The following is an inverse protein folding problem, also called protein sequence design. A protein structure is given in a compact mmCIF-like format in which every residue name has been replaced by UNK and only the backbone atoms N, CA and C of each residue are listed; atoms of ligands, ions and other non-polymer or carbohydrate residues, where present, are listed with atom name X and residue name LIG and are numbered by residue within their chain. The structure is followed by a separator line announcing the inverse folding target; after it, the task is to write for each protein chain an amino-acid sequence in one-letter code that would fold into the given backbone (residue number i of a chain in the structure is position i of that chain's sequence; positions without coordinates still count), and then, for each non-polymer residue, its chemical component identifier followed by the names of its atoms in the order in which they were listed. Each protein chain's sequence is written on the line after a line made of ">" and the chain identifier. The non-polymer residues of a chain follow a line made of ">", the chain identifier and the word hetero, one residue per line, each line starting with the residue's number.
data_IF_610828198865
#
_entry.id   IF_610828198865
#
_cell.length_a   1.000
_cell.length_b   1.000
_cell.length_c   1.000
_cell.angle_alpha   90.00
_cell.angle_beta   90.00
_cell.angle_gamma   90.00
#
_symmetry.space_group_name_H-M   'P 1'
#
loop_
_entity.id
_entity.type
_entity.pdbx_description
1 polymer ?
#
# COMPACT_ATOMS: atom_id res chain seq x y z
N UNK A 1 -3.27 -25.52 -35.58
CA UNK A 1 -4.17 -25.02 -34.88
C UNK A 1 -3.27 -24.27 -33.33
N UNK A 2 -3.08 -22.91 -33.69
CA UNK A 2 -3.35 -21.90 -32.02
C UNK A 2 -3.78 -22.82 -30.79
N UNK A 3 -3.43 -23.64 -29.59
CA UNK A 3 -4.16 -23.76 -28.52
C UNK A 3 -4.84 -22.01 -27.68
N UNK A 4 -5.86 -21.53 -28.32
CA UNK A 4 -6.60 -20.15 -27.28
C UNK A 4 -5.85 -20.29 -26.04
N UNK A 5 -5.53 -19.39 -25.54
CA UNK A 5 -5.36 -19.19 -24.05
C UNK A 5 -6.83 -18.73 -23.70
N UNK A 6 -6.57 -19.56 -22.43
CA UNK A 6 -7.89 -19.44 -21.67
C UNK A 6 -8.24 -17.52 -21.31
N UNK A 7 -9.59 -17.53 -21.63
CA UNK A 7 -9.77 -15.69 -21.40
C UNK A 7 -9.98 -16.06 -20.37
N UNK A 8 -9.40 -15.78 -19.46
CA UNK A 8 -9.69 -15.37 -18.03
C UNK A 8 -11.22 -14.39 -17.83
N UNK A 9 -12.02 -14.71 -17.27
CA UNK A 9 -13.01 -13.68 -16.96
C UNK A 9 -12.41 -12.65 -15.96
N UNK A 10 -11.96 -12.00 -16.25
CA UNK A 10 -11.63 -11.12 -15.16
C UNK A 10 -12.93 -10.10 -14.90
N UNK A 11 -13.17 -9.90 -13.48
CA UNK A 11 -14.75 -9.00 -12.98
C UNK A 11 -13.90 -7.80 -12.89
N UNK A 12 -13.92 -7.12 -14.18
CA UNK A 12 -13.74 -5.48 -14.29
C UNK A 12 -14.27 -4.74 -12.98
N UNK A 13 -13.25 -3.85 -12.40
CA UNK A 13 -13.82 -3.16 -10.99
C UNK A 13 -14.38 -2.11 -11.71
N UNK A 14 -16.02 -2.01 -11.74
CA UNK A 14 -16.91 -1.07 -12.19
C UNK A 14 -16.69 0.80 -11.89
N UNK A 15 -16.52 1.26 -12.97
CA UNK A 15 -16.17 2.99 -12.75
C UNK A 15 -16.46 3.34 -11.22
N UNK A 16 -17.75 3.41 -11.05
CA UNK A 16 -18.22 3.83 -9.65
C UNK A 16 -16.91 3.08 -8.55
N UNK A 17 -17.00 1.65 -8.27
CA UNK A 17 -16.04 1.03 -7.10
C UNK A 17 -14.18 1.52 -7.39
N UNK A 18 -14.27 1.91 -8.57
CA UNK A 18 -12.69 2.59 -9.10
C UNK A 18 -12.98 3.66 -8.41
N UNK A 19 -13.45 4.64 -8.81
CA UNK A 19 -13.69 6.35 -8.29
C UNK A 19 -13.85 6.27 -6.38
N UNK A 20 -14.53 5.62 -5.83
CA UNK A 20 -14.87 5.01 -4.47
C UNK A 20 -13.52 4.59 -3.73
N UNK A 21 -12.94 3.49 -4.53
CA UNK A 21 -11.49 3.17 -4.09
C UNK A 21 -10.41 4.51 -3.78
N UNK A 22 -10.23 4.74 -5.20
CA UNK A 22 -9.90 6.11 -5.73
C UNK A 22 -9.49 7.09 -4.31
N UNK A 23 -11.04 7.86 -3.93
CA UNK A 23 -10.99 8.40 -2.95
C UNK A 23 -11.38 8.14 -1.95
N UNK A 24 -11.08 6.71 -1.44
CA UNK A 24 -11.68 5.96 -0.16
C UNK A 24 -12.56 6.70 0.47
N UNK A 25 -13.69 6.60 -0.48
CA UNK A 25 -15.03 6.44 -0.25
C UNK A 25 -15.51 5.14 0.14
N UNK A 26 -15.54 5.17 1.60
CA UNK A 26 -16.16 3.71 2.08
C UNK A 26 -17.93 3.13 2.51
N UNK A 27 -18.82 4.32 1.95
CA UNK A 27 -20.25 4.53 2.27
C UNK A 27 -20.57 3.15 0.75
N UNK A 28 -19.64 3.73 -0.12
CA UNK A 28 -20.13 3.15 -1.64
C UNK A 28 -19.58 1.61 -1.17
N UNK A 29 -18.75 0.96 -0.52
CA UNK A 29 -18.34 -0.23 -0.36
C UNK A 29 -19.17 -0.71 0.76
N UNK A 30 -19.97 0.16 1.73
CA UNK A 30 -20.89 -0.42 2.63
C UNK A 30 -22.35 -1.11 2.41
N UNK A 31 -22.70 -0.16 1.07
CA UNK A 31 -24.15 -0.28 0.49
C UNK A 31 -24.36 -1.15 -0.37
N UNK A 32 -23.18 -1.70 -0.67
CA UNK A 32 -23.26 -2.79 -2.12
C UNK A 32 -22.98 -4.11 -1.14
N UNK A 33 -24.28 -5.04 -1.04
CA UNK A 33 -24.53 -6.40 -0.40
C UNK A 33 -23.58 -7.39 -1.60
N UNK A 34 -23.33 -8.55 -0.88
CA UNK A 34 -22.61 -9.74 -1.48
C UNK A 34 -21.38 -8.80 -2.49
N UNK A 35 -20.53 -8.31 -2.28
CA UNK A 35 -18.90 -7.76 -3.14
C UNK A 35 -18.06 -8.80 -2.37
N UNK A 36 -17.51 -9.26 -3.34
CA UNK A 36 -16.95 -9.94 -3.11
C UNK A 36 -15.32 -9.29 -3.75
N UNK A 37 -14.84 -8.62 -2.67
CA UNK A 37 -13.73 -7.59 -2.46
C UNK A 37 -12.75 -8.74 -3.12
N UNK A 38 -12.45 -9.97 -2.83
CA UNK A 38 -10.88 -10.52 -3.29
C UNK A 38 -11.05 -10.36 -4.91
N UNK A 39 -12.30 -10.53 -5.34
CA UNK A 39 -12.45 -10.21 -6.84
C UNK A 39 -12.57 -9.19 -7.83
N UNK A 40 -12.16 -8.46 -7.10
CA UNK A 40 -12.48 -6.90 -8.04
C UNK A 40 -11.16 -6.39 -8.37
N UNK A 41 -10.63 -6.80 -9.22
CA UNK A 41 -9.72 -6.60 -9.69
C UNK A 41 -9.64 -5.36 -10.80
N UNK A 42 -8.31 -4.33 -10.79
CA UNK A 42 -8.14 -3.32 -12.30
C UNK A 42 -7.62 -4.38 -13.65
N UNK A 43 -7.85 -3.87 -14.65
CA UNK A 43 -6.58 -4.09 -15.60
C UNK A 43 -5.43 -4.40 -15.37
N UNK A 44 -4.58 -3.71 -14.03
CA UNK A 44 -3.78 -3.58 -13.81
C UNK A 44 -3.34 -4.73 -12.63
N UNK A 45 -4.21 -5.48 -12.29
CA UNK A 45 -4.61 -6.24 -11.17
C UNK A 45 -5.00 -5.63 -10.18
N UNK A 46 -4.55 -4.69 -9.93
CA UNK A 46 -4.62 -3.65 -8.51
C UNK A 46 -6.29 -3.74 -8.17
N UNK A 47 -5.99 -4.73 -6.76
CA UNK A 47 -7.21 -4.00 -6.08
C UNK A 47 -7.44 -3.08 -5.24
N UNK A 48 -8.54 -2.62 -4.62
CA UNK A 48 -8.72 -1.45 -4.02
C UNK A 48 -8.24 -0.83 -2.87
N UNK A 49 -7.27 -1.75 -2.66
CA UNK A 49 -5.69 -0.94 -1.64
C UNK A 49 -5.28 -0.44 -2.31
N UNK A 50 -4.67 -0.74 -3.49
CA UNK A 50 -3.61 -0.81 -4.51
C UNK A 50 -4.19 0.72 -4.98
N UNK A 51 -4.91 0.63 -5.35
CA UNK A 51 -6.19 1.86 -6.17
C UNK A 51 -5.79 3.45 -4.90
N UNK A 52 -6.26 3.00 -3.80
CA UNK A 52 -5.96 3.91 -2.83
C UNK A 52 -4.77 4.49 -2.26
N UNK A 53 -3.71 3.29 -2.46
CA UNK A 53 -2.84 3.62 -2.16
C UNK A 53 -1.76 4.47 -2.52
N UNK A 54 -1.93 4.00 -4.63
CA UNK A 54 -1.30 4.82 -5.50
C UNK A 54 -1.85 6.06 -5.95
N UNK A 55 -3.32 6.48 -5.54
CA UNK A 55 -3.72 8.20 -5.74
C UNK A 55 -2.42 8.93 -5.11
N UNK A 56 -1.98 9.77 -5.70
CA UNK A 56 -0.97 10.80 -5.26
C UNK A 56 -2.03 11.50 -4.75
N UNK A 57 -1.18 12.31 -3.53
CA UNK A 57 -1.40 13.15 -2.52
C UNK A 57 -0.94 14.27 -4.01
N UNK A 58 -2.12 15.09 -4.70
CA UNK A 58 -1.74 16.14 -5.52
C UNK A 58 -1.56 17.59 -4.23
N UNK A 59 -0.42 16.80 -3.85
CA UNK A 59 0.54 18.33 -3.49
C UNK A 59 2.59 18.27 -4.20
N UNK A 60 2.20 18.44 -5.13
CA UNK A 60 3.01 18.53 -5.82
C UNK A 60 2.83 19.77 -6.84
N UNK A 61 2.46 20.71 -5.96
CA UNK A 61 3.16 22.41 -6.35
C UNK A 61 3.65 22.99 -5.43
N UNK A 62 4.42 23.15 -6.29
CA UNK A 62 5.42 24.69 -5.99
C UNK A 62 5.46 25.44 -4.64
N UNK A 63 5.39 24.22 -3.33
CA UNK A 63 6.06 24.86 -2.22
C UNK A 63 7.06 25.65 -2.94
N UNK A 64 8.36 25.61 -3.22
CA UNK A 64 9.44 26.05 -3.57
C UNK A 64 9.34 27.66 -4.53
N UNK A 65 8.24 27.26 -5.28
CA UNK A 65 7.78 28.60 -6.11
C UNK A 65 6.74 29.86 -5.54
N UNK A 66 6.36 29.22 -4.56
CA UNK A 66 5.59 30.24 -3.67
C UNK A 66 5.99 31.29 -3.33
N UNK A 67 7.22 31.09 -2.89
CA UNK A 67 8.34 32.06 -1.79
C UNK A 67 8.69 33.04 -2.37
N UNK A 68 8.28 33.20 -4.29
CA UNK A 68 8.37 34.41 -4.86
C UNK A 68 7.08 35.22 -4.87
N UNK A 69 6.02 34.71 -4.31
CA UNK A 69 4.44 35.29 -4.53
C UNK A 69 3.97 35.58 -2.75
N UNK A 70 3.64 36.96 -2.34
CA UNK A 70 3.31 37.28 -0.93
C UNK A 70 1.89 36.62 -0.95
N UNK A 71 1.55 34.71 -0.77
CA UNK A 71 0.54 34.45 -0.55
C UNK A 71 0.19 34.32 0.93
N UNK A 72 -0.79 34.77 1.51
CA UNK A 72 -1.59 35.00 2.90
C UNK A 72 -1.34 33.68 3.39
N UNK A 73 -1.41 33.69 4.91
CA UNK A 73 -1.51 32.58 5.67
C UNK A 73 -2.60 31.49 5.87
N UNK A 74 -3.71 32.43 5.16
CA UNK A 74 -4.90 31.52 4.86
C UNK A 74 -4.94 30.45 4.22
N UNK A 75 -4.09 30.31 3.16
CA UNK A 75 -4.26 29.24 1.97
C UNK A 75 -3.42 28.12 2.38
N UNK A 76 -2.19 28.16 3.31
CA UNK A 76 -1.23 26.61 3.86
C UNK A 76 -2.22 26.63 4.95
N UNK A 77 -2.82 26.95 5.77
CA UNK A 77 -3.63 26.50 6.77
C UNK A 77 -4.41 25.79 5.70
N UNK A 78 -5.58 26.34 5.09
CA UNK A 78 -6.55 25.50 4.50
C UNK A 78 -6.18 24.38 3.65
N UNK A 79 -4.99 24.12 3.01
CA UNK A 79 -4.38 23.04 2.49
C UNK A 79 -3.81 21.66 3.04
N UNK A 80 -3.31 22.28 4.68
CA UNK A 80 -2.89 21.55 5.54
C UNK A 80 -4.41 20.56 6.68
N UNK A 81 -5.33 21.72 6.64
CA UNK A 81 -6.41 20.70 6.75
C UNK A 81 -7.11 19.79 5.55
N UNK A 82 -6.80 20.33 4.28
CA UNK A 82 -7.87 19.13 3.35
C UNK A 82 -6.83 18.13 3.83
N UNK A 83 -5.10 18.25 3.50
CA UNK A 83 -4.16 16.80 4.27
C UNK A 83 -4.65 16.03 4.76
N UNK A 84 -4.86 16.70 5.98
CA UNK A 84 -5.38 16.03 7.25
C UNK A 84 -6.69 14.98 7.14
N UNK A 85 -7.59 15.60 6.54
CA UNK A 85 -9.15 14.93 6.64
C UNK A 85 -9.02 14.06 5.39
N UNK A 86 -8.21 14.01 4.63
CA UNK A 86 -7.64 13.09 3.54
C UNK A 86 -7.05 12.00 3.81
N UNK A 87 -6.04 11.77 4.57
CA UNK A 87 -5.30 10.88 5.20
C UNK A 87 -6.40 10.56 6.59
N UNK A 88 -6.98 11.09 7.38
CA UNK A 88 -7.91 10.45 8.23
C UNK A 88 -8.86 9.46 7.01
N UNK A 89 -9.58 10.16 6.03
CA UNK A 89 -10.44 9.19 5.03
C UNK A 89 -9.25 8.17 4.62
N UNK A 90 -8.25 8.05 4.28
CA UNK A 90 -7.73 6.85 3.65
C UNK A 90 -7.34 5.93 4.64
N UNK A 91 -7.00 6.34 5.86
CA UNK A 91 -6.83 5.17 6.91
C UNK A 91 -7.96 4.64 7.53
N UNK A 92 -9.27 5.29 7.55
CA UNK A 92 -10.56 4.79 7.87
C UNK A 92 -11.18 3.93 6.84
N UNK A 93 -10.94 4.27 5.65
CA UNK A 93 -11.50 3.55 4.21
C UNK A 93 -10.37 1.68 4.30
N UNK A 94 -8.70 2.13 4.28
CA UNK A 94 -8.07 0.73 5.02
C UNK A 94 -8.55 0.21 5.94
N UNK A 95 -8.83 0.35 7.06
CA UNK A 95 -9.26 -0.15 8.62
C UNK A 95 -10.77 -1.02 7.98
N UNK A 96 -11.43 -0.30 7.52
CA UNK A 96 -12.96 -0.66 7.54
C UNK A 96 -12.83 -1.85 5.75
N UNK A 97 -12.00 -1.45 4.88
CA UNK A 97 -12.06 -2.51 3.76
C UNK A 97 -11.17 -3.80 4.44
N UNK A 98 -10.01 -3.51 5.35
CA UNK A 98 -9.57 -4.99 6.26
C UNK A 98 -10.03 -5.68 7.35
N UNK A 99 -10.89 -5.29 7.70
CA UNK A 99 -11.86 -5.37 8.39
C UNK A 99 -13.04 -6.76 7.96
N UNK A 100 -13.45 -6.36 6.77
CA UNK A 100 -14.08 -6.96 5.45
C UNK A 100 -13.40 -8.19 5.14
N UNK A 101 -12.43 -7.85 4.76
CA UNK A 101 -11.27 -8.78 4.10
C UNK A 101 -9.60 -8.53 3.96
N UNK A 102 -9.16 -9.39 4.85
CA UNK A 102 -7.87 -9.24 5.41
C UNK A 102 -7.01 -9.69 4.62
N UNK A 103 -7.44 -10.32 3.69
CA UNK A 103 -7.16 -11.32 2.51
C UNK A 103 -5.99 -10.38 1.50
N UNK A 104 -6.25 -9.27 1.45
CA UNK A 104 -6.32 -8.15 0.34
C UNK A 104 -5.09 -7.80 0.60
N UNK A 105 -4.49 -8.11 1.88
CA UNK A 105 -2.99 -7.45 1.94
C UNK A 105 -1.75 -8.33 1.60
N UNK A 106 -2.48 -9.35 0.78
CA UNK A 106 -1.29 -10.37 0.52
C UNK A 106 -1.46 -11.07 -1.12
N UNK A 107 -2.80 -9.90 -1.50
CA UNK A 107 -2.97 -9.94 -2.98
C UNK A 107 -1.90 -9.32 -3.46
N UNK A 108 -1.13 -9.84 -5.02
CA UNK A 108 -0.44 -8.92 -5.68
C UNK A 108 -0.91 -8.00 -7.00
N UNK A 109 -0.62 -7.23 -7.35
CA UNK A 109 -1.26 -6.70 -8.76
C UNK A 109 -0.26 -6.96 -10.23
N UNK A 110 -0.46 -6.67 -11.11
CA UNK A 110 0.52 -7.01 -11.94
C UNK A 110 1.79 -6.89 -11.97
N UNK A 111 2.53 -6.07 -11.07
CA UNK A 111 3.63 -5.75 -11.43
C UNK A 111 4.31 -7.20 -9.88
N UNK A 112 3.46 -7.10 -9.22
CA UNK A 112 3.94 -8.77 -8.45
C UNK A 112 3.72 -8.03 -6.91
N UNK A 113 3.52 -6.56 -7.05
CA UNK A 113 3.41 -5.30 -5.66
C UNK A 113 2.15 -5.92 -4.98
N UNK A 114 2.43 -6.11 -3.21
CA UNK A 114 1.42 -5.87 -2.55
C UNK A 114 0.96 -4.26 -2.26
N UNK A 115 0.01 -4.44 -1.25
CA UNK A 115 -0.72 -3.01 -0.80
C UNK A 115 0.84 -1.96 -0.03
N UNK A 116 1.31 -2.74 0.35
CA UNK A 116 2.88 -2.78 1.30
C UNK A 116 3.64 -1.92 0.35
N UNK A 117 4.05 -2.72 -0.70
CA UNK A 117 4.63 -2.60 -1.58
C UNK A 117 4.65 -0.86 -2.48
N UNK A 118 3.37 -0.62 -2.63
CA UNK A 118 2.92 0.88 -3.00
C UNK A 118 2.98 1.58 -1.95
N UNK A 119 2.58 1.39 -0.43
CA UNK A 119 2.63 2.42 0.56
C UNK A 119 3.80 2.18 0.65
N UNK A 120 5.08 1.80 0.32
CA UNK A 120 6.33 1.85 0.81
C UNK A 120 7.10 2.45 -0.34
N UNK A 121 6.58 2.47 -1.27
CA UNK A 121 7.09 3.27 -2.67
C UNK A 121 6.63 4.54 -2.56
N UNK A 122 5.43 5.21 -2.21
CA UNK A 122 5.26 6.89 -1.89
C UNK A 122 5.38 7.12 -0.42
N UNK A 123 6.00 6.27 0.43
CA UNK A 123 6.46 7.17 1.55
C UNK A 123 5.42 6.98 2.54
N UNK A 124 4.41 6.25 2.66
CA UNK A 124 3.07 6.18 3.37
C UNK A 124 3.72 5.99 5.00
N UNK A 125 4.23 6.27 5.90
CA UNK A 125 4.28 5.71 6.94
C UNK A 125 3.56 5.62 8.19
N UNK A 126 2.28 6.08 8.21
CA UNK A 126 1.28 5.80 8.90
C UNK A 126 0.36 5.23 8.40
N UNK A 127 0.66 4.85 6.97
CA UNK A 127 0.00 4.15 6.28
C UNK A 127 0.85 2.37 6.60
N UNK A 128 1.64 2.73 6.55
CA UNK A 128 2.44 1.42 6.55
C UNK A 128 2.33 0.64 7.88
N UNK A 129 2.53 1.21 9.08
CA UNK A 129 2.14 0.93 10.02
C UNK A 129 0.76 0.76 10.22
N UNK A 130 -0.30 0.96 9.82
CA UNK A 130 -1.59 0.57 9.79
C UNK A 130 -1.95 -0.94 8.71
N UNK A 131 -1.23 -0.98 8.22
CA UNK A 131 -1.08 -2.27 6.83
C UNK A 131 -0.49 -3.35 7.95
N UNK A 132 0.40 -2.74 9.00
CA UNK A 132 1.36 -4.53 9.62
C UNK A 132 0.69 -4.31 10.82
N UNK A 133 -0.29 -3.63 11.18
CA UNK A 133 -1.03 -4.00 12.61
C UNK A 133 -2.09 -4.36 12.57
N UNK A 134 -2.78 -3.73 10.95
CA UNK A 134 -3.96 -4.91 10.41
C UNK A 134 -3.56 -6.11 10.19
N UNK A 135 -2.25 -6.15 9.65
CA UNK A 135 -1.79 -8.06 9.24
C UNK A 135 -1.87 -8.51 10.58
N UNK A 136 -1.12 -8.43 11.91
CA UNK A 136 -1.23 -8.97 12.82
C UNK A 136 -2.23 -9.25 13.82
N UNK A 137 -3.38 -8.24 13.24
CA UNK A 137 -4.86 -8.26 13.88
C UNK A 137 -5.84 -9.64 13.41
N UNK A 138 -5.48 -9.84 11.98
CA UNK A 138 -6.74 -10.50 10.90
C UNK A 138 -6.76 -11.66 11.22
N UNK A 139 -5.72 -12.06 11.98
CA UNK A 139 -5.28 -13.53 12.90
C UNK A 139 -6.01 -14.17 14.06
N UNK A 140 -6.18 -13.23 14.60
CA UNK A 140 -6.70 -13.71 16.54
C UNK A 140 -7.50 -14.17 16.44
N UNK A 141 -8.19 -14.02 15.49
CA UNK A 141 -9.78 -14.43 15.53
C UNK A 141 -9.69 -16.26 14.86
N UNK A 142 -8.82 -16.62 14.75
CA UNK A 142 -8.88 -18.34 13.87
C UNK A 142 -7.81 -18.95 14.41
N UNK A 143 -8.03 -19.54 15.46
CA UNK A 143 -7.20 -20.65 16.39
C UNK A 143 -6.81 -21.97 15.16
N UNK A 144 -7.18 -21.74 14.18
CA UNK A 144 -7.13 -23.13 13.84
C UNK A 144 -5.99 -23.18 12.17
N UNK A 145 -5.21 -22.16 12.38
CA UNK A 145 -3.92 -22.27 11.24
C UNK A 145 -2.99 -22.31 11.91
N UNK A 146 -2.60 -22.65 13.37
CA UNK A 146 -1.26 -22.38 13.82
C UNK A 146 0.11 -21.35 13.53
N UNK A 147 -0.10 -20.78 12.66
CA UNK A 147 0.32 -19.25 11.88
C UNK A 147 0.41 -18.20 13.67
N UNK A 148 1.14 -17.80 14.23
CA UNK A 148 1.44 -16.75 15.26
C UNK A 148 1.40 -15.67 14.38
N UNK A 149 0.92 -14.81 14.81
CA UNK A 149 0.66 -13.36 14.57
C UNK A 149 2.30 -12.65 13.47
N UNK A 150 3.32 -13.10 14.46
CA UNK A 150 4.46 -12.69 13.79
C UNK A 150 4.43 -13.34 12.53
N UNK A 151 4.24 -15.19 12.41
CA UNK A 151 4.14 -15.34 11.06
C UNK A 151 3.85 -14.70 9.99
N UNK A 152 2.85 -14.23 9.88
CA UNK A 152 2.07 -13.64 8.85
C UNK A 152 2.69 -12.49 8.39
N UNK A 153 2.83 -11.50 9.80
CA UNK A 153 3.71 -10.39 9.48
C UNK A 153 4.53 -10.41 8.44
N UNK A 154 5.73 -12.02 9.19
CA UNK A 154 6.70 -11.88 8.49
C UNK A 154 6.28 -12.39 7.00
N UNK A 155 5.61 -13.19 6.58
CA UNK A 155 5.36 -14.14 5.45
C UNK A 155 4.92 -12.34 4.39
N UNK A 156 4.07 -11.55 4.95
CA UNK A 156 3.85 -9.65 4.02
C UNK A 156 5.05 -9.36 4.13
N UNK A 157 5.75 -8.81 4.80
CA UNK A 157 7.33 -8.70 4.72
C UNK A 157 8.03 -9.27 3.68
N UNK A 158 8.26 -10.63 3.20
CA UNK A 158 9.07 -11.03 2.68
C UNK A 158 8.27 -11.48 0.99
N UNK A 159 7.49 -11.14 1.28
CA UNK A 159 6.62 -11.00 -0.36
C UNK A 159 7.79 -9.76 -1.46
N UNK A 160 7.98 -10.30 -2.47
CA UNK A 160 9.13 -9.80 -3.39
C UNK A 160 7.91 -9.46 -4.52
N UNK A 161 8.44 -8.56 -5.23
CA UNK A 161 7.62 -7.95 -6.85
C UNK A 161 8.83 -9.06 -8.10
N UNK A 162 7.79 -8.72 -8.95
CA UNK A 162 8.55 -9.44 -10.20
C UNK A 162 10.15 -8.87 -10.32
N UNK A 163 10.74 -8.08 -9.97
CA UNK A 163 12.14 -7.42 -9.35
C UNK A 163 12.59 -7.92 -8.55
N UNK A 164 11.88 -9.40 -7.71
CA UNK A 164 12.25 -9.58 -6.93
C UNK A 164 12.74 -8.33 -5.62
N UNK A 165 11.99 -7.12 -5.09
CA UNK A 165 12.39 -6.21 -4.73
C UNK A 165 11.02 -6.59 -3.26
N UNK A 166 11.56 -6.53 -2.04
CA UNK A 166 10.36 -6.33 -1.21
C UNK A 166 9.98 -4.50 -0.60
N UNK A 167 8.81 -4.79 0.29
CA UNK A 167 8.94 -3.49 0.53
C UNK A 167 9.48 -2.26 1.17
N UNK A 168 10.89 -2.88 1.66
CA UNK A 168 11.76 -2.41 1.86
C UNK A 168 12.61 -1.74 0.99
N UNK A 169 12.65 -2.51 -0.38
CA UNK A 169 13.59 -2.18 -1.27
C UNK A 169 12.79 -1.01 -2.12
N UNK A 170 11.68 -1.15 -1.94
CA UNK A 170 10.90 0.03 -2.86
C UNK A 170 11.14 1.09 -1.39
N UNK A 171 11.20 0.79 -0.33
CA UNK A 171 10.98 2.23 0.44
C UNK A 171 12.68 3.07 0.70
N UNK A 172 13.60 2.03 0.32
CA UNK A 172 14.64 2.42 0.27
C UNK A 172 15.04 2.87 -0.73
N UNK A 173 14.82 2.54 -2.08
CA UNK A 173 14.65 2.95 -3.37
C UNK A 173 14.50 4.31 -3.49
N UNK A 174 13.35 4.26 -3.36
CA UNK A 174 12.36 5.96 -3.07
C UNK A 174 13.20 7.25 -2.85
N UNK A 175 13.64 6.78 -1.16
CA UNK A 175 14.35 7.77 0.16
C UNK A 175 13.50 7.84 0.97
N UNK A 176 12.70 7.17 1.14
CA UNK A 176 11.89 6.97 2.35
C UNK A 176 12.15 6.61 3.66
N UNK A 177 13.00 7.16 4.13
CA UNK A 177 13.74 6.75 5.45
C UNK A 177 12.98 6.38 6.30
N UNK A 178 11.19 7.25 6.57
CA UNK A 178 10.77 6.85 7.71
C UNK A 178 10.38 5.09 7.43
N UNK A 179 9.97 5.15 6.37
CA UNK A 179 8.89 3.78 6.49
C UNK A 179 9.77 3.01 6.29
N UNK A 180 11.31 3.25 5.62
CA UNK A 180 12.44 1.78 5.95
C UNK A 180 12.94 1.68 7.37
N UNK A 181 12.79 2.72 8.17
CA UNK A 181 12.67 2.49 9.50
C UNK A 181 11.56 1.70 10.01
N UNK A 182 10.08 1.84 9.83
CA UNK A 182 9.10 1.28 10.32
C UNK A 182 9.20 -0.14 9.86
N UNK A 183 9.47 -0.81 8.66
CA UNK A 183 9.64 -1.65 8.09
C UNK A 183 10.64 -2.53 8.33
N UNK A 184 11.86 -2.41 9.04
CA UNK A 184 13.29 -2.56 9.13
C UNK A 184 12.58 -3.05 10.72
N UNK A 185 12.04 -2.34 11.56
CA UNK A 185 11.30 -2.20 12.93
C UNK A 185 10.58 -3.59 13.08
N UNK A 186 10.17 -3.67 12.05
CA UNK A 186 8.77 -4.51 12.05
C UNK A 186 9.39 -6.02 11.43
N UNK A 187 10.56 -5.95 11.14
CA UNK A 187 11.17 -7.35 11.27
C UNK A 187 12.44 -7.27 11.83
N UNK A 188 12.99 -6.29 12.52
CA UNK A 188 14.12 -6.98 13.87
C UNK A 188 12.80 -7.71 15.10
N UNK A 189 11.72 -6.85 15.42
CA UNK A 189 10.41 -7.18 16.14
C UNK A 189 10.51 -8.75 15.97
N UNK A 190 10.29 -9.24 14.72
CA UNK A 190 10.15 -10.50 14.23
C UNK A 190 11.39 -11.58 14.69
N UNK A 191 12.18 -10.94 14.33
CA UNK A 191 13.52 -12.18 14.28
C UNK A 191 14.39 -11.94 15.50
N UNK A 192 13.54 -11.31 16.50
CA UNK A 192 14.27 -11.50 18.29
C UNK A 192 13.87 -13.25 18.51
N UNK A 193 13.15 -13.40 17.74
CA UNK A 193 12.64 -15.08 18.25
C UNK A 193 13.30 -16.47 17.24
N UNK A 194 14.63 -15.71 16.56
CA UNK A 194 15.04 -17.01 15.79
C UNK A 194 15.39 -15.77 14.74
N UNK A 195 16.98 -16.09 14.88
CA UNK A 195 18.49 -15.29 13.94
C UNK A 195 17.96 -16.07 12.85
N UNK A 196 18.11 -15.42 11.94
CA UNK A 196 19.47 -14.76 10.86
C UNK A 196 19.26 -13.75 10.26
N UNK A 197 19.93 -12.99 9.73
CA UNK A 197 20.73 -12.21 9.17
C UNK A 197 19.72 -12.16 7.27
N UNK A 198 19.60 -10.99 7.18
CA UNK A 198 19.31 -10.41 5.70
C UNK A 198 19.88 -9.08 5.13
N UNK A 199 21.34 -9.57 4.26
CA UNK A 199 21.70 -8.29 3.55
C UNK A 199 20.85 -7.34 3.15
N UNK A 200 21.35 -6.08 3.84
CA UNK A 200 20.88 -5.02 3.24
C UNK A 200 22.24 -4.58 2.69
N UNK A 201 21.87 -3.63 0.77
CA UNK A 201 23.57 -3.36 0.29
C UNK A 201 23.98 -3.96 -0.47
N UNK A 202 23.87 -4.40 -1.94
CA UNK A 202 24.62 -4.11 -2.80
C UNK A 202 23.43 -3.79 -3.92
N UNK A 203 22.28 -3.52 -3.71
CA UNK A 203 21.50 -2.62 -4.92
C UNK A 203 20.88 -1.44 -4.54
N UNK A 204 21.72 -0.17 -4.54
CA UNK A 204 20.85 1.36 -4.20
C UNK A 204 22.01 2.54 -4.84
N UNK A 205 23.71 2.51 -5.70
CA UNK A 205 24.06 3.32 -5.64
C UNK A 205 24.13 3.47 -7.16
N UNK A 206 23.63 2.22 -7.58
CA UNK A 206 23.68 2.89 -9.43
C UNK A 206 22.58 3.80 -10.12
N UNK A 207 20.99 3.62 -9.50
CA UNK A 207 19.60 4.05 -10.08
C UNK A 207 19.17 4.98 -9.22
N UNK A 208 20.11 6.08 -8.25
CA UNK A 208 19.28 7.39 -7.20
C UNK A 208 18.33 8.15 -8.43
N UNK A 209 18.39 8.29 -9.53
CA UNK A 209 17.72 9.57 -10.36
C UNK A 209 16.92 8.67 -11.30
N UNK A 210 16.05 7.40 -11.36
CA UNK A 210 15.08 7.21 -12.07
C UNK A 210 13.79 6.72 -11.53
N UNK A 211 13.43 5.87 -10.48
CA UNK A 211 12.56 5.46 -10.35
C UNK A 211 11.12 5.85 -10.00
N UNK A 212 11.27 6.72 -9.10
CA UNK A 212 10.73 8.03 -8.71
C UNK A 212 9.67 8.39 -9.62
N UNK A 213 9.53 8.36 -11.17
CA UNK A 213 8.89 9.00 -12.16
C UNK A 213 8.17 8.43 -12.90
N UNK A 214 7.89 7.37 -13.13
CA UNK A 214 7.52 6.73 -14.01
C UNK A 214 6.04 5.77 -13.32
N UNK A 215 4.88 6.27 -12.74
CA UNK A 215 3.51 6.07 -13.49
C UNK A 215 2.31 7.00 -12.86
#
# INVERSE_FOLDING_TARGET
>A
MEPGEPEQNVTHMETLLYKAAAEGDIEVFNNKQGLQLESLKTPNHDNVLHLNLATEETVKFSIIKIFSVGIVPSYTFLNFFVTMIKREKKSDFIEQILSKCPSLLFQTNAKGQTPLHVAARYGHSAIVKLLIKSCAKARDGDLELGMDQVSAVREMLRITDQESNTALHEAAGCGNVEVSKVTKVGKLDIDEVGAVEVEMVKVGEKNRHLRCRRS
#
